data_IF_867070948545
#
_entry.id   IF_867070948545
#
_cell.length_a   1.000
_cell.length_b   1.000
_cell.length_c   1.000
_cell.angle_alpha   90.00
_cell.angle_beta   90.00
_cell.angle_gamma   90.00
#
_symmetry.space_group_name_H-M   'P 1'
#
loop_
_entity.id
_entity.type
_entity.pdbx_description
1 polymer ?
#
# COMPACT_ATOMS: atom_id res chain seq x y z
N UNK A 1 1.87 9.84 4.81
CA UNK A 1 0.63 9.84 4.87
C UNK A 1 -0.14 8.60 5.59
N UNK A 2 -0.81 9.13 6.23
CA UNK A 2 -1.57 7.98 7.20
C UNK A 2 -2.91 7.50 6.83
N UNK A 3 -3.31 6.79 6.35
CA UNK A 3 -4.44 6.33 6.11
C UNK A 3 -5.08 4.74 6.47
N UNK A 4 -6.34 4.71 6.96
CA UNK A 4 -7.42 4.36 8.19
C UNK A 4 -8.63 3.58 7.12
N UNK A 5 -8.43 2.38 7.34
CA UNK A 5 -9.97 1.48 6.99
C UNK A 5 -10.65 0.53 7.82
N UNK A 6 -11.77 1.03 8.55
CA UNK A 6 -12.13 -0.23 9.69
C UNK A 6 -14.03 -0.67 9.14
N UNK A 7 -14.12 -1.67 9.34
CA UNK A 7 -15.34 -2.19 9.03
C UNK A 7 -15.62 -3.10 10.62
N UNK A 8 -16.80 -2.93 11.40
CA UNK A 8 -16.91 -3.17 12.57
C UNK A 8 -18.17 -3.90 12.65
N UNK A 9 -18.11 -5.31 12.92
CA UNK A 9 -19.68 -5.81 13.30
C UNK A 9 -19.50 -6.05 14.44
N UNK A 10 -20.05 -5.03 15.55
CA UNK A 10 -20.21 -5.03 17.17
C UNK A 10 -21.23 -6.17 17.78
N UNK A 11 -22.00 -5.63 18.51
CA UNK A 11 -22.79 -6.73 19.08
C UNK A 11 -23.99 -7.03 18.24
N UNK A 12 -24.54 -8.16 17.68
CA UNK A 12 -25.78 -8.16 16.55
C UNK A 12 -25.46 -9.20 15.88
N UNK A 13 -26.80 -9.69 15.17
CA UNK A 13 -26.48 -10.87 13.91
C UNK A 13 -27.20 -10.14 12.95
N UNK A 14 -26.21 -10.28 11.78
CA UNK A 14 -27.23 -10.52 10.04
C UNK A 14 -27.06 -11.65 9.82
N UNK A 15 -28.09 -11.75 9.22
CA UNK A 15 -28.70 -12.92 8.58
C UNK A 15 -29.12 -12.57 7.23
N UNK A 16 -28.45 -13.44 6.39
CA UNK A 16 -28.82 -13.08 4.72
C UNK A 16 -28.98 -14.54 3.94
N UNK A 17 -29.57 -14.67 3.12
CA UNK A 17 -29.91 -15.40 2.32
C UNK A 17 -29.08 -15.82 1.09
N UNK A 18 -28.12 -14.64 0.72
CA UNK A 18 -26.93 -14.84 0.03
C UNK A 18 -25.68 -14.43 0.47
N UNK A 19 -25.07 -13.84 -0.24
CA UNK A 19 -23.42 -13.86 -0.11
C UNK A 19 -23.28 -12.50 1.16
N UNK A 20 -22.50 -12.27 1.94
CA UNK A 20 -21.98 -11.32 2.24
C UNK A 20 -20.87 -10.87 2.62
N UNK A 21 -20.10 -9.74 2.10
CA UNK A 21 -19.14 -9.26 2.11
C UNK A 21 -18.59 -7.93 3.03
N UNK A 22 -17.46 -7.76 3.48
CA UNK A 22 -17.33 -6.85 4.14
C UNK A 22 -15.93 -6.48 4.11
N UNK A 23 -15.41 -5.42 3.26
CA UNK A 23 -13.98 -4.83 2.88
C UNK A 23 -13.84 -3.49 3.64
N UNK A 24 -12.27 -3.58 4.26
CA UNK A 24 -11.70 -2.41 4.72
C UNK A 24 -10.79 -2.64 3.99
N UNK A 25 -11.01 -0.99 3.06
CA UNK A 25 -9.85 -0.48 2.29
C UNK A 25 -9.61 0.45 2.08
N UNK A 26 -8.25 1.22 1.97
CA UNK A 26 -7.10 2.10 1.94
C UNK A 26 -7.00 1.97 0.29
N UNK A 27 -7.49 3.06 -0.59
CA UNK A 27 -7.13 3.06 -1.89
C UNK A 27 -6.10 4.81 -2.09
N UNK A 28 -5.64 4.57 -2.89
CA UNK A 28 -4.02 5.98 -3.11
C UNK A 28 -3.91 5.94 -3.98
N UNK A 29 -3.30 6.78 -4.83
CA UNK A 29 -2.10 6.91 -5.74
C UNK A 29 -0.89 8.12 -5.14
N UNK A 30 0.08 7.42 -5.06
CA UNK A 30 1.07 8.24 -4.19
C UNK A 30 2.31 8.54 -5.00
N UNK A 31 2.42 9.49 -5.36
CA UNK A 31 3.47 10.31 -6.16
C UNK A 31 4.52 11.45 -5.64
N UNK A 32 6.03 10.73 -5.36
CA UNK A 32 6.91 11.44 -4.42
C UNK A 32 8.00 11.89 -5.71
N UNK A 33 8.34 13.10 -5.74
CA UNK A 33 9.11 13.27 -7.01
C UNK A 33 10.46 14.76 -6.42
N UNK A 34 11.49 14.38 -6.89
CA UNK A 34 13.15 15.27 -6.82
C UNK A 34 13.29 15.17 -7.73
N UNK A 35 13.33 16.16 -8.31
CA UNK A 35 14.50 16.97 -9.70
C UNK A 35 15.58 17.96 -9.22
N UNK A 36 16.72 17.74 -9.47
CA UNK A 36 17.78 18.90 -9.45
C UNK A 36 18.22 18.82 -10.84
N UNK A 37 18.53 19.83 -11.40
CA UNK A 37 19.31 20.23 -12.22
C UNK A 37 20.32 21.47 -11.96
N UNK A 38 21.32 20.74 -12.72
CA UNK A 38 22.76 21.75 -12.47
C UNK A 38 23.40 21.69 -13.45
N UNK A 39 24.22 23.05 -13.35
CA UNK A 39 25.28 23.37 -14.57
C UNK A 39 26.77 23.80 -13.82
N UNK A 40 27.56 23.00 -14.56
CA UNK A 40 29.19 23.78 -14.43
C UNK A 40 29.76 22.38 -13.45
N UNK A 41 30.84 23.19 -12.40
CA UNK A 41 31.47 22.56 -11.76
C UNK A 41 31.41 22.05 -10.36
N UNK A 42 30.70 20.63 -9.75
CA UNK A 42 30.36 20.69 -8.29
C UNK A 42 29.72 19.09 -8.40
N UNK A 43 28.80 19.19 -7.04
CA UNK A 43 27.93 17.40 -6.96
C UNK A 43 26.76 18.78 -6.50
N UNK A 44 25.90 17.52 -7.24
CA UNK A 44 24.31 17.65 -6.71
C UNK A 44 24.18 16.33 -6.39
N UNK A 45 23.03 16.10 -5.49
CA UNK A 45 22.39 14.90 -4.44
C UNK A 45 20.91 15.36 -5.08
N UNK A 46 19.99 14.40 -4.83
CA UNK A 46 18.43 14.79 -4.22
C UNK A 46 18.16 13.32 -3.66
N UNK A 47 17.77 13.34 -2.63
CA UNK A 47 16.95 12.44 -1.73
C UNK A 47 15.14 13.05 -1.54
N UNK A 48 14.52 11.42 -1.96
CA UNK A 48 13.29 11.30 -1.32
C UNK A 48 13.23 10.09 -0.70
N UNK A 49 12.49 10.41 -0.05
CA UNK A 49 11.91 9.78 1.23
C UNK A 49 10.18 9.98 1.45
N UNK A 50 9.83 8.78 1.19
CA UNK A 50 8.48 8.62 1.05
C UNK A 50 7.97 7.68 2.26
N UNK A 51 7.35 7.72 3.29
CA UNK A 51 6.12 7.20 4.40
C UNK A 51 5.25 7.06 4.08
N UNK A 52 3.90 5.88 3.89
CA UNK A 52 3.42 5.93 3.65
C UNK A 52 2.60 4.93 5.12
N UNK A 53 1.57 4.62 5.89
CA UNK A 53 1.28 4.38 6.54
C UNK A 53 -0.27 3.41 6.26
N UNK A 54 -0.58 2.52 6.35
CA UNK A 54 -1.77 2.42 6.21
C UNK A 54 -1.99 0.85 7.13
N UNK A 55 -3.56 1.50 7.81
CA UNK A 55 -4.66 0.26 8.67
C UNK A 55 -5.88 -0.06 8.23
N UNK A 56 -5.90 -1.19 7.67
CA UNK A 56 -7.29 -1.95 7.63
C UNK A 56 -7.85 -2.71 8.34
N UNK A 57 -8.95 -2.79 9.20
CA UNK A 57 -9.03 -3.80 9.99
C UNK A 57 -10.68 -4.12 9.42
N UNK A 58 -11.12 -5.42 9.92
CA UNK A 58 -12.15 -5.90 10.19
C UNK A 58 -12.47 -6.51 10.97
N UNK A 59 -13.41 -6.34 11.99
CA UNK A 59 -13.79 -7.23 13.28
C UNK A 59 -15.10 -7.25 13.64
N UNK A 60 -15.02 -8.96 13.64
CA UNK A 60 -16.19 -9.21 14.40
C UNK A 60 -15.72 -9.42 15.51
N UNK A 61 -17.05 -8.66 16.41
CA UNK A 61 -16.75 -8.52 17.94
C UNK A 61 -17.56 -9.48 18.53
N UNK A 62 -16.92 -9.78 19.85
CA UNK A 62 -17.74 -10.92 20.92
C UNK A 62 -18.85 -11.56 20.28
N UNK A 63 -20.14 -10.35 20.70
CA UNK A 63 -21.47 -10.14 20.22
C UNK A 63 -21.76 -10.33 18.75
N UNK A 64 -20.87 -10.20 18.10
CA UNK A 64 -21.26 -10.16 16.38
C UNK A 64 -21.26 -11.73 16.18
N UNK A 65 -22.35 -12.07 15.09
CA UNK A 65 -22.66 -13.35 14.36
C UNK A 65 -23.04 -12.68 13.18
N UNK A 66 -22.47 -13.14 11.73
CA UNK A 66 -22.70 -13.18 10.73
C UNK A 66 -23.06 -14.71 10.07
N UNK A 67 -24.25 -14.80 9.28
CA UNK A 67 -25.12 -16.00 8.96
C UNK A 67 -25.64 -15.76 7.60
N UNK A 68 -25.11 -16.77 6.61
CA UNK A 68 -26.13 -17.20 5.34
C UNK A 68 -26.31 -18.20 5.03
N UNK A 69 -27.35 -18.42 5.21
CA UNK A 69 -28.65 -19.64 5.07
C UNK A 69 -28.85 -19.93 3.42
N UNK A 70 -28.74 -19.59 2.57
CA UNK A 70 -28.66 -19.78 1.39
C UNK A 70 -27.51 -20.92 0.83
N UNK A 71 -27.93 -22.00 -0.19
CA UNK A 71 -26.81 -22.56 -0.49
C UNK A 71 -26.03 -21.99 -1.25
N UNK A 72 -25.86 -20.61 -2.18
CA UNK A 72 -24.55 -19.83 -2.16
C UNK A 72 -24.46 -18.94 -1.64
N UNK A 73 -24.67 -18.71 -0.11
CA UNK A 73 -24.50 -17.48 0.94
C UNK A 73 -23.03 -18.06 1.47
N UNK A 74 -21.93 -16.93 0.69
CA UNK A 74 -20.68 -16.92 1.27
C UNK A 74 -20.08 -15.75 2.53
N UNK A 75 -19.33 -16.07 2.93
CA UNK A 75 -19.04 -15.20 4.09
C UNK A 75 -17.96 -14.34 3.64
N UNK A 76 -17.52 -12.91 3.24
CA UNK A 76 -16.27 -12.58 2.58
C UNK A 76 -15.75 -11.46 3.82
N UNK A 77 -14.62 -11.12 3.98
CA UNK A 77 -14.20 -10.65 4.94
C UNK A 77 -12.75 -9.69 4.23
N UNK A 78 -12.69 -9.14 3.92
CA UNK A 78 -11.50 -8.29 3.26
C UNK A 78 -10.57 -6.83 4.44
N UNK A 79 -9.42 -7.50 4.83
CA UNK A 79 -8.69 -6.16 4.76
C UNK A 79 -7.94 -5.70 3.64
N UNK A 80 -7.35 -4.52 2.94
CA UNK A 80 -6.60 -4.66 1.78
C UNK A 80 -6.06 -2.92 1.27
N UNK A 81 -5.01 -2.82 1.17
CA UNK A 81 -4.44 -1.89 0.65
C UNK A 81 -4.65 -1.89 -1.25
N UNK A 82 -5.02 -0.83 -1.50
CA UNK A 82 -5.40 -0.49 -3.12
C UNK A 82 -4.97 0.60 -3.16
N UNK A 83 -3.05 0.64 -3.45
CA UNK A 83 -2.85 1.38 -3.58
C UNK A 83 -1.55 1.81 -4.67
N UNK A 84 -1.57 2.48 -5.79
CA UNK A 84 -0.23 2.97 -6.54
C UNK A 84 1.05 3.52 -5.81
N UNK A 85 1.93 3.57 -5.49
CA UNK A 85 3.14 4.21 -4.93
C UNK A 85 4.31 4.70 -5.62
N UNK A 86 4.82 5.67 -6.53
CA UNK A 86 5.98 5.89 -7.34
C UNK A 86 6.71 6.41 -6.20
N UNK A 87 8.17 6.71 -6.27
CA UNK A 87 9.20 7.48 -5.78
C UNK A 87 10.37 7.78 -6.71
N UNK A 88 10.17 8.83 -7.49
CA UNK A 88 11.51 9.26 -8.20
C UNK A 88 12.88 10.10 -7.63
N UNK A 89 13.65 9.86 -7.68
CA UNK A 89 14.58 10.85 -7.45
C UNK A 89 15.91 10.78 -8.67
N UNK A 90 16.06 12.01 -9.31
CA UNK A 90 16.25 12.48 -10.55
C UNK A 90 17.50 13.65 -9.70
N UNK A 91 18.88 12.97 -10.04
CA UNK A 91 20.12 14.47 -10.35
C UNK A 91 20.55 14.33 -11.90
N UNK A 92 19.75 15.78 -12.36
CA UNK A 92 20.83 15.88 -13.63
C UNK A 92 21.50 16.69 -13.85
N UNK A 93 23.07 16.47 -14.21
CA UNK A 93 24.20 17.71 -13.99
C UNK A 93 24.67 17.77 -15.59
N UNK A 94 24.11 19.05 -16.02
CA UNK A 94 24.79 19.07 -17.56
C UNK A 94 26.18 20.13 -17.29
N UNK A 95 26.62 19.79 -18.34
CA UNK A 95 28.14 20.86 -18.25
C UNK A 95 29.04 19.55 -18.51
N UNK A 96 30.50 20.54 -18.88
CA UNK A 96 32.30 19.54 -19.48
C UNK A 96 32.63 19.65 -17.87
N UNK A 97 32.18 19.86 -16.47
CA UNK A 97 32.81 20.17 -15.46
C UNK A 97 32.90 18.87 -14.60
N UNK A 98 34.14 18.54 -14.03
CA UNK A 98 34.28 17.40 -13.33
C UNK A 98 33.46 17.56 -11.67
N UNK A 99 32.13 16.77 -11.68
CA UNK A 99 31.46 16.79 -10.56
C UNK A 99 30.41 15.25 -10.23
N UNK A 100 29.61 15.04 -9.68
CA UNK A 100 29.52 14.23 -9.06
C UNK A 100 27.85 14.08 -9.15
N UNK A 101 27.32 13.52 -9.60
CA UNK A 101 25.82 13.48 -9.20
C UNK A 101 25.45 12.05 -8.23
N UNK A 102 24.22 12.38 -7.46
CA UNK A 102 23.70 11.22 -6.61
C UNK A 102 22.18 11.70 -6.20
N UNK A 103 21.55 10.73 -6.78
CA UNK A 103 20.13 10.18 -6.36
C UNK A 103 19.83 9.26 -5.14
N UNK A 104 18.79 9.07 -4.79
CA UNK A 104 18.52 8.34 -3.75
C UNK A 104 17.24 8.64 -3.72
N UNK A 105 15.96 7.09 -4.07
CA UNK A 105 14.75 7.54 -3.84
C UNK A 105 14.62 6.00 -3.00
N UNK A 106 13.60 6.12 -2.04
CA UNK A 106 13.16 5.50 -0.67
C UNK A 106 11.95 5.44 -0.10
N UNK A 107 11.87 4.50 -0.21
CA UNK A 107 9.91 4.32 -0.07
C UNK A 107 9.41 3.46 1.14
N UNK A 108 8.84 3.86 2.16
CA UNK A 108 9.18 3.20 3.48
C UNK A 108 7.44 2.90 3.39
N UNK A 109 6.72 1.79 3.54
CA UNK A 109 5.30 1.35 3.71
C UNK A 109 5.28 0.55 4.73
N UNK A 110 4.25 1.28 5.90
CA UNK A 110 4.16 0.24 6.82
C UNK A 110 2.49 -0.26 6.96
N UNK A 111 2.47 -1.36 6.69
CA UNK A 111 1.37 -1.58 6.92
C UNK A 111 0.48 -2.75 7.64
N UNK A 112 -0.79 -2.53 7.93
CA UNK A 112 -1.35 -3.53 8.82
C UNK A 112 -3.21 -3.66 8.38
N UNK A 113 -2.98 -4.65 7.85
CA UNK A 113 -3.93 -5.54 7.38
C UNK A 113 -4.55 -6.57 8.27
N UNK A 114 -5.75 -6.50 8.67
CA UNK A 114 -6.04 -7.58 9.79
C UNK A 114 -7.66 -7.71 9.75
N UNK A 115 -7.77 -9.05 10.16
CA UNK A 115 -9.36 -9.85 10.36
C UNK A 115 -9.09 -10.08 11.88
N UNK A 116 -10.39 -9.45 12.64
CA UNK A 116 -10.04 -10.41 13.84
C UNK A 116 -11.82 -10.60 14.32
N UNK A 117 -12.07 -12.34 14.22
CA UNK A 117 -12.99 -12.51 14.96
C UNK A 117 -13.02 -13.11 15.59
N UNK A 118 -13.75 -12.18 16.97
CA UNK A 118 -13.99 -12.69 18.24
C UNK A 118 -15.75 -13.16 18.45
N UNK A 119 -16.15 -13.07 17.49
CA UNK A 119 -17.74 -13.59 17.52
C UNK A 119 -17.80 -14.70 16.44
N UNK A 120 -19.11 -14.77 15.78
CA UNK A 120 -18.97 -16.43 15.09
C UNK A 120 -19.55 -15.93 13.58
N UNK A 121 -19.18 -16.46 12.72
CA UNK A 121 -19.29 -16.92 11.60
C UNK A 121 -19.97 -18.34 11.10
N UNK A 122 -21.23 -18.13 10.03
CA UNK A 122 -21.75 -19.46 9.91
C UNK A 122 -22.29 -19.13 8.46
N UNK A 123 -21.70 -19.97 7.40
CA UNK A 123 -22.14 -20.12 6.32
C UNK A 123 -22.37 -21.37 5.58
N UNK A 124 -23.58 -21.65 4.61
CA UNK A 124 -23.78 -22.58 4.07
C UNK A 124 -22.60 -22.93 2.92
N UNK A 125 -22.01 -22.17 2.44
CA UNK A 125 -20.85 -22.41 1.38
C UNK A 125 -19.39 -22.39 2.10
N UNK A 126 -18.97 -21.24 1.54
CA UNK A 126 -18.11 -20.79 1.63
C UNK A 126 -17.43 -19.23 2.70
N UNK A 127 -16.54 -19.68 3.93
CA UNK A 127 -15.85 -18.30 4.83
C UNK A 127 -14.28 -18.01 4.18
N UNK A 128 -14.49 -16.84 3.17
CA UNK A 128 -13.35 -16.22 2.86
C UNK A 128 -12.78 -14.70 3.78
N UNK A 129 -11.30 -15.33 4.51
CA UNK A 129 -10.63 -14.00 4.76
C UNK A 129 -9.46 -14.01 4.24
N UNK A 130 -9.55 -12.45 3.44
CA UNK A 130 -8.73 -12.10 3.24
C UNK A 130 -7.66 -10.69 3.59
N UNK A 131 -6.59 -11.22 4.15
CA UNK A 131 -5.67 -10.00 4.89
C UNK A 131 -4.69 -9.49 3.79
N UNK A 132 -4.91 -8.07 3.49
CA UNK A 132 -3.73 -8.14 1.86
C UNK A 132 -4.57 -8.02 1.21
N UNK A 133 -5.67 -8.80 1.07
CA UNK A 133 -6.11 -9.57 -0.23
C UNK A 133 -7.64 -8.07 -0.14
N UNK A 134 -8.30 -8.37 -1.41
CA UNK A 134 -9.35 -7.56 -1.84
C UNK A 134 -10.57 -8.71 -1.59
N UNK A 135 -11.84 -8.44 -1.74
CA UNK A 135 -12.65 -9.09 -1.73
C UNK A 135 -13.11 -10.17 -2.49
N UNK A 136 -12.11 -10.32 -3.69
CA UNK A 136 -12.13 -11.17 -4.77
C UNK A 136 -10.67 -12.02 -4.82
N UNK A 137 -9.98 -11.27 -4.20
CA UNK A 137 -8.56 -12.59 -3.95
C UNK A 137 -7.46 -11.88 -4.57
N UNK A 138 -8.02 -10.58 -5.06
CA UNK A 138 -6.70 -10.07 -5.37
C UNK A 138 -5.58 -8.73 -4.75
N UNK A 139 -4.46 -8.63 -5.08
CA UNK A 139 -3.37 -7.87 -4.50
C UNK A 139 -3.26 -6.67 -5.33
N UNK A 140 -3.86 -5.83 -4.51
CA UNK A 140 -4.25 -3.92 -4.96
C UNK A 140 -2.69 -3.32 -4.43
N UNK A 141 -1.72 -3.41 -4.65
CA UNK A 141 -0.64 -2.63 -3.75
C UNK A 141 0.69 -2.76 -5.01
N UNK A 142 1.12 -1.53 -6.20
CA UNK A 142 2.04 -1.42 -6.35
C UNK A 142 2.78 -0.31 -5.96
N UNK A 143 4.44 -0.63 -5.83
CA UNK A 143 5.08 -0.11 -5.63
C UNK A 143 6.26 0.13 -6.36
N UNK A 144 6.41 1.22 -6.52
CA UNK A 144 7.84 1.37 -7.61
C UNK A 144 8.52 2.63 -6.99
N UNK A 145 9.68 2.43 -6.57
CA UNK A 145 10.69 3.31 -7.15
C UNK A 145 12.19 3.18 -8.18
N UNK A 146 12.43 4.97 -8.42
CA UNK A 146 13.57 5.10 -9.37
C UNK A 146 14.36 6.49 -8.92
N UNK A 147 15.50 5.68 -8.85
CA UNK A 147 16.54 6.73 -8.81
C UNK A 147 17.69 6.61 -10.10
N UNK A 148 17.59 7.83 -10.56
CA UNK A 148 18.52 7.94 -12.00
C UNK A 148 18.98 9.35 -11.90
N UNK A 149 20.02 8.84 -12.28
CA UNK A 149 21.53 10.21 -12.81
C UNK A 149 21.85 10.38 -14.37
N UNK A 150 21.60 11.55 -14.52
CA UNK A 150 22.00 11.64 -15.61
C UNK A 150 23.64 12.83 -15.62
N UNK A 151 24.15 12.83 -16.64
CA UNK A 151 25.77 13.15 -16.19
C UNK A 151 26.76 12.81 -17.31
N UNK A 152 27.30 14.02 -18.01
CA UNK A 152 27.96 13.73 -19.09
C UNK A 152 29.70 13.13 -18.89
N UNK A 153 29.76 13.74 -17.71
CA UNK A 153 31.62 13.09 -17.28
C UNK A 153 32.25 13.02 -15.63
N UNK A 154 30.67 12.20 -14.81
CA UNK A 154 30.80 12.53 -13.63
C UNK A 154 30.34 10.86 -13.29
N UNK A 155 31.14 10.66 -12.20
CA UNK A 155 30.51 9.48 -11.10
C UNK A 155 29.11 9.48 -11.07
N UNK A 156 28.60 8.77 -11.47
CA UNK A 156 27.06 8.89 -11.06
C UNK A 156 26.96 7.12 -9.52
N UNK A 157 25.60 7.62 -9.10
CA UNK A 157 25.20 6.55 -7.76
C UNK A 157 23.86 6.45 -7.54
N UNK A 158 22.92 5.99 -8.18
CA UNK A 158 21.71 5.72 -7.80
C UNK A 158 21.87 5.12 -6.95
N UNK A 159 20.83 5.15 -5.97
CA UNK A 159 20.57 4.02 -4.79
C UNK A 159 18.87 4.20 -4.64
N UNK A 160 18.25 3.09 -4.88
CA UNK A 160 17.15 2.66 -4.38
C UNK A 160 16.99 1.84 -3.06
N UNK A 161 15.43 2.07 -2.57
CA UNK A 161 15.48 1.69 -0.90
C UNK A 161 13.86 1.34 -0.87
N UNK A 162 13.73 0.25 -0.96
CA UNK A 162 11.98 -0.23 -0.84
C UNK A 162 11.99 -1.03 0.37
N UNK A 163 11.35 -0.34 1.58
CA UNK A 163 10.80 -1.61 2.76
C UNK A 163 9.28 -1.44 2.96
N UNK A 164 8.65 -2.78 2.53
CA UNK A 164 7.40 -3.15 3.04
C UNK A 164 7.58 -3.82 4.33
#
# INVERSE_FOLDING_TARGET
>A
MPSKAAVNVGNGSLLSYGKQSFEAKSIGDITAGGYIKAAGAGATWVDVDNQVTSNNNVLVGSGGSLQTAGSTGDITLAAVDNMDITVTAVADMQGGAVGGASSHAKNTLNRNNAIAVDGSLYSMNDINLYAGKDKDGKLGLTVESEAYNKTALAVAKPKLNNTI
#
